data_IF_507431209099
#
_entry.id   IF_507431209099
#
_cell.length_a   1.000
_cell.length_b   1.000
_cell.length_c   1.000
_cell.angle_alpha   90.00
_cell.angle_beta   90.00
_cell.angle_gamma   90.00
#
_symmetry.space_group_name_H-M   'P 1'
#
loop_
_entity.id
_entity.type
_entity.pdbx_description
1 polymer ?
#
# COMPACT_ATOMS: atom_id res chain seq x y z
N UNK A 1 13.54 -19.35 15.63
CA UNK A 1 13.00 -18.62 15.18
C UNK A 1 12.78 -17.24 15.94
N UNK A 2 11.57 -17.99 17.15
CA UNK A 2 11.67 -16.73 17.98
C UNK A 2 12.24 -16.33 18.86
N UNK A 3 13.73 -16.77 19.08
CA UNK A 3 14.71 -15.97 19.76
C UNK A 3 15.38 -15.37 19.40
N UNK A 4 15.62 -15.27 17.62
CA UNK A 4 16.46 -14.59 16.60
C UNK A 4 14.94 -13.22 16.52
N UNK A 5 13.92 -13.36 16.90
CA UNK A 5 13.09 -11.97 16.54
C UNK A 5 12.85 -11.09 18.07
N UNK A 6 12.67 -12.50 19.44
CA UNK A 6 13.10 -11.55 20.44
C UNK A 6 14.49 -10.67 20.79
N UNK A 7 15.67 -11.33 19.96
CA UNK A 7 17.22 -10.49 20.21
C UNK A 7 16.80 -9.08 19.41
N UNK A 8 15.72 -9.11 17.75
CA UNK A 8 15.42 -8.14 17.15
C UNK A 8 15.08 -7.33 17.64
N UNK A 9 13.57 -7.51 18.84
CA UNK A 9 12.50 -6.52 19.46
C UNK A 9 13.48 -5.99 20.28
N UNK A 10 14.08 -6.71 21.20
CA UNK A 10 14.89 -6.30 22.54
C UNK A 10 16.08 -5.29 22.20
N UNK A 11 15.98 -4.74 21.08
CA UNK A 11 17.28 -4.05 20.29
C UNK A 11 17.12 -2.57 20.44
N UNK A 12 17.26 -1.38 21.38
CA UNK A 12 16.55 -0.04 21.32
C UNK A 12 16.33 0.42 20.72
N UNK A 13 17.59 0.31 19.30
CA UNK A 13 17.56 0.90 18.06
C UNK A 13 15.95 0.47 17.32
N UNK A 14 16.08 -0.93 17.43
CA UNK A 14 14.88 -1.29 16.27
C UNK A 14 13.52 -0.57 16.68
N UNK A 15 13.46 -0.91 18.24
CA UNK A 15 12.04 -0.32 19.18
C UNK A 15 11.87 1.24 18.25
N UNK A 16 13.33 2.07 18.61
CA UNK A 16 13.04 3.70 18.06
C UNK A 16 13.03 3.41 16.63
N UNK A 17 13.01 2.69 15.85
CA UNK A 17 12.62 2.66 14.21
C UNK A 17 11.64 2.15 14.14
N UNK A 18 10.67 1.04 15.06
CA UNK A 18 9.54 1.04 14.71
C UNK A 18 8.53 1.75 15.22
N UNK A 19 8.63 2.43 16.29
CA UNK A 19 7.86 3.49 16.56
C UNK A 19 7.97 5.24 15.86
N UNK A 20 8.81 5.00 15.00
CA UNK A 20 8.78 6.49 14.63
C UNK A 20 8.20 5.67 12.93
N UNK A 21 8.44 4.62 12.25
CA UNK A 21 7.89 4.21 11.21
C UNK A 21 6.13 4.19 11.35
N UNK A 22 5.59 3.69 12.72
CA UNK A 22 4.17 3.86 13.04
C UNK A 22 3.58 5.06 12.78
N UNK A 23 4.10 6.07 13.28
CA UNK A 23 4.00 7.59 13.43
C UNK A 23 4.01 8.14 12.35
N UNK A 24 4.85 7.41 11.25
CA UNK A 24 5.04 8.15 9.54
C UNK A 24 3.76 8.38 8.95
N UNK A 25 3.45 9.53 8.48
CA UNK A 25 2.48 9.88 7.75
C UNK A 25 2.46 9.16 6.28
N UNK A 26 1.73 8.53 5.90
CA UNK A 26 1.49 7.91 4.17
C UNK A 26 1.36 9.51 4.20
N UNK A 27 2.00 9.47 2.55
CA UNK A 27 1.92 10.78 1.92
C UNK A 27 1.12 10.29 0.63
N UNK A 28 0.02 10.56 0.60
CA UNK A 28 -1.31 10.42 -0.56
C UNK A 28 -1.30 12.25 -1.08
N UNK A 29 -0.04 12.86 -0.80
CA UNK A 29 -0.57 13.71 -1.19
C UNK A 29 -0.92 14.30 -2.89
N UNK A 30 0.02 13.61 -3.53
CA UNK A 30 0.11 13.48 -4.74
C UNK A 30 -1.13 13.17 -5.97
N UNK A 31 -2.14 11.99 -4.79
CA UNK A 31 -3.08 11.55 -5.23
C UNK A 31 -3.61 12.02 -4.84
N UNK A 32 -4.15 12.98 -3.63
CA UNK A 32 -5.65 13.82 -3.61
C UNK A 32 -5.29 15.17 -4.29
N UNK A 33 -4.28 15.61 -4.51
CA UNK A 33 -4.20 16.31 -5.90
C UNK A 33 -4.18 16.17 -7.00
N UNK A 34 -4.45 14.92 -7.73
CA UNK A 34 -5.11 14.05 -8.80
C UNK A 34 -6.38 14.09 -8.47
N UNK A 35 -6.93 13.77 -7.73
CA UNK A 35 -7.96 13.72 -7.45
C UNK A 35 -8.96 15.40 -7.55
N UNK A 36 -8.38 16.25 -7.02
CA UNK A 36 -8.42 17.99 -6.55
C UNK A 36 -9.17 18.40 -8.15
N UNK A 37 -7.47 17.80 -8.94
CA UNK A 37 -7.54 18.86 -10.58
C UNK A 37 -8.77 17.55 -11.58
N UNK A 38 -9.15 16.58 -11.16
CA UNK A 38 -10.01 15.38 -11.97
C UNK A 38 -11.31 15.85 -11.10
N UNK A 39 -11.53 16.46 -10.12
CA UNK A 39 -13.00 16.83 -9.80
C UNK A 39 -12.83 18.51 -10.28
N UNK A 40 -11.92 19.06 -10.72
CA UNK A 40 -11.74 20.22 -11.37
C UNK A 40 -12.77 20.31 -12.75
N UNK A 41 -11.87 19.39 -13.78
CA UNK A 41 -11.90 18.81 -14.75
C UNK A 41 -13.70 18.15 -14.96
N UNK A 42 -14.10 17.54 -13.88
CA UNK A 42 -15.28 17.18 -14.28
C UNK A 42 -16.39 18.53 -14.32
N UNK A 43 -16.43 19.41 -13.18
CA UNK A 43 -17.02 20.39 -13.15
C UNK A 43 -16.64 21.01 -14.18
N UNK A 44 -16.08 21.60 -15.13
CA UNK A 44 -15.93 22.15 -16.66
C UNK A 44 -16.94 21.67 -17.66
N UNK A 45 -16.79 20.08 -17.35
CA UNK A 45 -17.65 19.35 -18.35
C UNK A 45 -18.65 19.32 -17.93
N UNK A 46 -19.18 19.74 -16.54
CA UNK A 46 -20.85 19.46 -16.29
C UNK A 46 -21.40 20.56 -16.43
N UNK A 47 -20.47 22.44 -16.36
CA UNK A 47 -20.78 23.13 -16.49
C UNK A 47 -21.17 23.56 -18.66
N UNK A 48 -20.01 23.02 -19.39
CA UNK A 48 -20.11 22.64 -20.66
C UNK A 48 -21.62 22.15 -20.91
N UNK A 49 -21.89 21.40 -20.61
CA UNK A 49 -23.06 20.06 -20.67
C UNK A 49 -24.07 20.84 -20.44
N UNK A 50 -23.80 21.95 -19.38
CA UNK A 50 -25.28 22.40 -19.05
C UNK A 50 -26.04 23.46 -20.24
N UNK A 51 -24.64 23.86 -20.18
CA UNK A 51 -24.61 25.35 -21.19
C UNK A 51 -25.68 25.05 -22.26
N UNK A 52 -25.01 23.96 -22.94
CA UNK A 52 -25.36 22.69 -24.16
C UNK A 52 -27.04 22.42 -23.98
N UNK A 53 -27.45 21.92 -23.18
CA UNK A 53 -28.24 21.96 -23.02
C UNK A 53 -29.34 23.10 -22.73
N UNK A 54 -28.96 24.30 -22.27
CA UNK A 54 -30.23 25.23 -22.19
C UNK A 54 -30.07 25.99 -23.56
N UNK A 55 -28.50 25.98 -24.42
CA UNK A 55 -29.09 25.97 -25.96
C UNK A 55 -30.21 25.42 -26.56
N UNK A 56 -29.78 24.04 -26.27
CA UNK A 56 -31.02 23.17 -27.16
C UNK A 56 -32.31 23.25 -26.88
N UNK A 57 -32.76 23.17 -25.33
CA UNK A 57 -33.88 24.18 -25.05
C UNK A 57 -34.36 25.40 -25.72
N UNK A 58 -33.26 26.12 -26.12
CA UNK A 58 -33.86 27.64 -26.61
C UNK A 58 -33.75 27.17 -28.20
N UNK A 59 -34.09 26.42 -28.55
CA UNK A 59 -34.09 26.40 -30.19
C UNK A 59 -35.15 26.90 -30.62
N UNK A 60 -35.19 27.71 -31.66
CA UNK A 60 -36.42 27.86 -32.53
C UNK A 60 -36.58 26.57 -33.72
N UNK A 61 -37.80 25.75 -32.83
CA UNK A 61 -38.49 25.11 -33.92
C UNK A 61 -39.05 25.24 -34.91
N UNK A 62 -39.28 26.89 -35.26
CA UNK A 62 -39.85 27.04 -36.89
C UNK A 62 -38.08 27.10 -37.48
N UNK A 63 -37.21 27.05 -37.08
CA UNK A 63 -36.49 27.08 -38.07
C UNK A 63 -36.13 25.87 -39.11
N UNK A 64 -35.25 26.64 -40.15
CA UNK A 64 -35.41 25.70 -41.42
C UNK A 64 -34.21 24.28 -41.16
N UNK A 65 -33.35 24.79 -40.30
CA UNK A 65 -32.38 23.68 -39.54
C UNK A 65 -32.50 23.26 -38.41
N UNK A 66 -33.53 23.22 -37.91
CA UNK A 66 -33.66 22.68 -36.36
C UNK A 66 -33.81 21.56 -36.56
N UNK A 67 -33.83 20.16 -37.26
CA UNK A 67 -33.09 19.24 -36.84
C UNK A 67 -31.90 19.22 -36.79
N UNK A 68 -31.64 19.62 -37.98
CA UNK A 68 -29.44 19.22 -38.01
C UNK A 68 -29.18 20.10 -36.92
N UNK A 69 -29.39 21.09 -36.01
CA UNK A 69 -28.95 22.03 -35.51
C UNK A 69 -29.42 21.09 -34.14
N UNK A 70 -30.38 20.34 -33.60
CA UNK A 70 -30.93 19.51 -32.72
C UNK A 70 -29.90 18.60 -32.57
N UNK A 71 -29.59 17.68 -33.68
CA UNK A 71 -29.03 16.65 -33.85
C UNK A 71 -27.83 16.81 -33.84
N UNK A 72 -27.25 17.88 -34.42
CA UNK A 72 -25.70 17.75 -34.00
C UNK A 72 -24.90 18.28 -32.31
N UNK A 73 -26.32 19.44 -31.91
CA UNK A 73 -26.23 19.03 -30.25
C UNK A 73 -25.82 18.27 -29.60
N UNK A 74 -27.39 16.98 -30.15
CA UNK A 74 -27.42 16.05 -29.69
C UNK A 74 -25.57 15.09 -29.40
N UNK A 75 -25.40 14.76 -30.61
CA UNK A 75 -24.41 14.08 -30.57
C UNK A 75 -22.79 14.87 -29.33
N UNK A 76 -22.81 15.75 -29.46
CA UNK A 76 -22.05 16.79 -28.48
C UNK A 76 -22.14 16.39 -26.82
N UNK A 77 -23.82 16.58 -26.54
CA UNK A 77 -24.24 16.22 -25.75
C UNK A 77 -23.90 14.20 -25.10
N UNK A 78 -24.00 13.91 -25.95
CA UNK A 78 -23.55 12.45 -25.91
C UNK A 78 -21.79 12.20 -25.27
N UNK A 79 -21.23 13.08 -26.47
CA UNK A 79 -19.78 13.07 -25.79
C UNK A 79 -19.77 13.68 -24.53
N UNK A 80 -20.24 14.61 -24.26
CA UNK A 80 -20.03 15.01 -22.57
C UNK A 80 -20.45 14.04 -21.73
N UNK A 81 -21.17 13.61 -22.03
CA UNK A 81 -21.85 11.69 -21.22
C UNK A 81 -20.49 10.89 -20.89
N UNK A 82 -20.15 10.86 -22.25
CA UNK A 82 -19.07 9.82 -22.35
C UNK A 82 -17.88 10.60 -21.29
N UNK A 83 -17.59 12.05 -21.26
CA UNK A 83 -16.26 12.19 -20.91
C UNK A 83 -16.74 12.90 -19.20
N UNK A 84 -17.96 12.59 -18.97
CA UNK A 84 -17.96 12.72 -17.21
C UNK A 84 -17.53 11.42 -16.40
N UNK A 85 -18.34 10.60 -17.57
CA UNK A 85 -17.70 8.93 -16.76
C UNK A 85 -16.92 8.62 -16.53
N UNK A 86 -15.74 8.99 -17.81
CA UNK A 86 -14.03 8.55 -18.12
C UNK A 86 -14.12 9.34 -16.40
N UNK A 87 -14.35 10.41 -16.08
CA UNK A 87 -13.96 11.53 -15.29
C UNK A 87 -14.04 10.69 -13.76
N UNK A 88 -15.17 10.30 -14.09
CA UNK A 88 -16.03 9.80 -12.92
C UNK A 88 -15.20 8.50 -12.66
N UNK A 89 -14.97 7.50 -13.73
CA UNK A 89 -14.29 6.21 -13.38
C UNK A 89 -12.41 6.86 -12.87
N UNK A 90 -11.89 7.78 -13.16
CA UNK A 90 -10.61 8.04 -12.94
C UNK A 90 -10.75 8.28 -11.83
N UNK A 91 -11.48 8.97 -11.09
CA UNK A 91 -11.59 9.54 -9.63
C UNK A 91 -11.75 8.29 -8.55
N UNK A 92 -12.59 7.59 -9.10
CA UNK A 92 -12.72 6.15 -8.19
C UNK A 92 -11.52 5.29 -8.55
N UNK A 93 -10.82 4.82 -9.68
CA UNK A 93 -9.64 4.29 -9.57
C UNK A 93 -8.68 5.26 -8.91
N UNK A 94 -8.26 6.44 -8.20
CA UNK A 94 -7.25 7.20 -7.41
C UNK A 94 -7.55 6.92 -6.45
N UNK A 95 -9.22 7.13 -5.91
CA UNK A 95 -9.54 6.95 -4.43
C UNK A 95 -9.54 5.32 -4.08
N UNK A 96 -9.62 4.09 -4.95
CA UNK A 96 -9.52 3.11 -4.50
C UNK A 96 -8.17 2.99 -4.26
N UNK A 97 -7.06 3.16 -5.13
CA UNK A 97 -5.36 3.25 -4.57
C UNK A 97 -4.67 3.73 -3.47
N UNK A 98 -5.73 5.52 -3.30
CA UNK A 98 -5.54 5.98 -1.58
C UNK A 98 -6.33 4.72 -0.38
N UNK A 99 -7.39 4.47 -0.61
CA UNK A 99 -7.62 3.53 0.26
C UNK A 99 -6.92 2.05 0.74
N UNK A 100 -6.67 1.40 -0.09
CA UNK A 100 -5.42 0.39 -1.08
C UNK A 100 -4.26 0.52 0.15
N UNK A 101 -3.58 2.02 -0.10
CA UNK A 101 -2.63 2.69 0.66
C UNK A 101 -2.79 2.40 2.21
N UNK A 102 -3.81 3.58 2.79
CA UNK A 102 -4.18 3.57 3.75
C UNK A 102 -3.92 2.12 4.97
N UNK A 103 -5.09 1.00 3.84
CA UNK A 103 -4.89 -0.26 4.24
C UNK A 103 -3.94 -0.61 4.51
N UNK A 104 -2.52 -0.83 3.65
CA UNK A 104 -1.76 -1.68 3.82
C UNK A 104 -0.54 -1.17 4.83
N UNK A 105 -0.99 0.15 5.22
CA UNK A 105 -0.27 0.90 5.84
C UNK A 105 -0.78 0.47 7.70
N UNK A 106 -2.08 1.15 7.73
CA UNK A 106 -2.94 0.23 9.14
C UNK A 106 -2.54 -1.57 9.21
N UNK A 107 -2.37 -2.31 7.98
CA UNK A 107 -1.88 -3.78 8.50
C UNK A 107 -0.57 -3.62 9.60
N UNK A 108 0.49 -2.63 8.19
CA UNK A 108 2.14 -2.59 8.48
C UNK A 108 2.31 -2.50 9.87
N UNK A 109 1.50 -0.90 10.68
CA UNK A 109 1.29 -0.30 12.10
C UNK A 109 0.71 -1.99 12.99
N UNK A 110 0.10 -2.46 12.80
CA UNK A 110 -0.44 -3.26 13.58
C UNK A 110 0.68 -4.27 14.04
N UNK A 111 1.22 -4.73 12.58
CA UNK A 111 2.63 -6.09 12.65
C UNK A 111 3.14 -5.24 13.58
N UNK A 112 3.73 -3.90 13.38
CA UNK A 112 5.17 -3.15 14.40
C UNK A 112 4.68 -3.29 15.86
N UNK A 113 3.32 -2.75 15.96
CA UNK A 113 2.77 -2.72 17.53
C UNK A 113 2.78 -4.04 17.92
N UNK A 114 2.72 -5.63 17.52
CA UNK A 114 2.22 -6.72 17.82
C UNK A 114 3.93 -6.89 18.44
N UNK A 115 5.08 -6.17 16.99
CA UNK A 115 6.42 -6.93 17.32
C UNK A 115 7.08 -6.27 18.77
N UNK A 116 6.78 -4.86 18.68
CA UNK A 116 6.96 -4.04 19.58
C UNK A 116 7.35 -5.14 21.21
N UNK A 117 5.63 -5.85 21.31
CA UNK A 117 5.05 -6.38 22.86
C UNK A 117 4.91 -7.79 22.53
N UNK A 118 6.33 -8.88 21.42
CA UNK A 118 6.88 -9.54 21.15
C UNK A 118 6.96 -10.84 22.07
N UNK A 119 7.92 -10.22 22.97
CA UNK A 119 8.30 -10.66 24.31
C UNK A 119 7.39 -11.27 25.09
N UNK A 120 6.69 -9.91 25.30
CA UNK A 120 5.03 -9.66 26.61
C UNK A 120 4.24 -11.16 25.78
N UNK A 121 4.18 -11.18 24.74
CA UNK A 121 2.97 -12.13 24.01
C UNK A 121 3.26 -13.32 23.47
N UNK A 122 4.46 -13.41 23.53
CA UNK A 122 4.68 -14.77 22.43
C UNK A 122 4.67 -15.74 23.42
N UNK A 123 5.03 -15.75 24.65
CA UNK A 123 4.68 -16.84 25.63
C UNK A 123 3.53 -17.90 26.46
N UNK A 124 2.35 -16.37 25.71
CA UNK A 124 1.28 -16.79 25.97
C UNK A 124 0.07 -16.95 24.60
N UNK A 125 0.97 -17.14 23.75
CA UNK A 125 0.06 -17.44 22.75
C UNK A 125 0.08 -18.97 22.52
N UNK A 126 -0.80 -19.56 21.88
CA UNK A 126 -1.18 -21.02 21.59
C UNK A 126 -0.03 -21.38 20.40
N UNK A 127 -0.02 -22.30 20.26
CA UNK A 127 1.06 -22.72 18.95
C UNK A 127 0.52 -22.56 17.34
N UNK A 128 -0.72 -22.26 17.47
CA UNK A 128 -2.06 -21.85 16.25
C UNK A 128 -1.51 -20.70 16.35
N UNK A 129 -1.59 -19.64 17.09
CA UNK A 129 -1.66 -18.13 17.56
C UNK A 129 -0.22 -17.82 16.98
N UNK A 130 0.79 -17.94 17.97
CA UNK A 130 2.05 -18.01 17.03
C UNK A 130 2.78 -18.03 15.50
N UNK A 131 1.82 -19.25 15.28
CA UNK A 131 2.06 -19.71 13.87
C UNK A 131 1.66 -18.64 12.54
N UNK A 132 0.42 -18.08 13.58
CA UNK A 132 -0.71 -16.86 12.58
C UNK A 132 0.48 -15.72 12.49
N UNK A 133 0.70 -15.30 14.07
CA UNK A 133 1.31 -14.24 13.97
C UNK A 133 2.74 -14.23 13.28
N UNK A 134 3.32 -15.46 13.58
CA UNK A 134 4.90 -15.45 12.37
C UNK A 134 4.45 -15.31 10.77
N UNK A 135 3.51 -15.72 10.83
CA UNK A 135 3.46 -15.83 9.58
C UNK A 135 2.86 -14.59 8.97
N UNK A 136 2.34 -13.16 10.01
CA UNK A 136 1.75 -12.21 9.74
C UNK A 136 3.12 -11.14 8.88
N UNK A 137 4.35 -11.47 9.15
CA UNK A 137 5.43 -10.65 9.11
C UNK A 137 6.48 -11.44 8.19
N UNK A 138 6.29 -12.87 8.77
CA UNK A 138 7.65 -13.62 7.78
C UNK A 138 6.82 -14.21 6.41
N UNK A 139 7.86 -13.85 5.36
CA UNK A 139 7.65 -14.78 3.81
C UNK A 139 7.42 -15.87 3.99
N UNK A 140 8.81 -15.97 3.86
CA UNK A 140 9.60 -17.55 3.65
C UNK A 140 10.97 -17.89 4.85
N UNK A 141 10.94 -18.48 5.72
CA UNK A 141 11.80 -19.12 6.29
C UNK A 141 12.82 -20.53 5.45
N UNK A 142 14.18 -20.35 5.17
CA UNK A 142 14.85 -21.34 4.56
C UNK A 142 15.91 -22.27 5.87
N UNK A 143 15.95 -23.55 5.99
CA UNK A 143 16.64 -24.39 6.74
C UNK A 143 17.85 -25.01 6.29
N UNK A 144 18.66 -25.06 6.78
CA UNK A 144 19.90 -26.22 6.21
C UNK A 144 19.52 -27.66 6.67
N UNK A 145 19.56 -28.19 5.16
CA UNK A 145 19.07 -29.88 5.26
C UNK A 145 19.71 -31.08 6.79
N UNK A 146 20.79 -30.23 6.88
CA UNK A 146 21.10 -30.87 8.25
C UNK A 146 22.02 -29.93 9.50
N UNK A 147 21.38 -30.46 10.09
CA UNK A 147 21.96 -29.56 11.83
C UNK A 147 23.18 -29.22 11.53
N UNK A 148 23.34 -27.97 11.73
CA UNK A 148 25.23 -27.68 11.95
C UNK A 148 25.90 -28.18 13.41
N UNK A 149 26.87 -28.51 13.30
CA UNK A 149 28.02 -28.33 14.98
C UNK A 149 27.45 -27.34 16.07
N UNK A 150 27.01 -26.81 15.94
CA UNK A 150 26.52 -25.54 16.88
C UNK A 150 24.79 -25.66 17.41
N UNK A 151 24.26 -26.76 16.19
CA UNK A 151 23.23 -26.56 16.86
C UNK A 151 21.81 -26.09 16.02
N UNK A 152 22.62 -25.01 15.19
CA UNK A 152 21.54 -24.85 14.33
C UNK A 152 20.80 -25.17 13.01
N UNK A 153 19.95 -24.91 12.39
CA UNK A 153 19.33 -25.27 11.10
C UNK A 153 18.95 -23.97 10.21
N UNK A 154 19.02 -22.62 11.41
CA UNK A 154 17.97 -21.91 10.68
C UNK A 154 19.37 -20.97 9.33
N UNK A 155 18.56 -21.09 8.35
CA UNK A 155 19.86 -20.55 7.21
C UNK A 155 19.26 -19.03 6.82
N UNK A 156 18.03 -18.72 6.41
CA UNK A 156 17.27 -17.92 6.23
C UNK A 156 16.03 -17.00 6.54
N UNK A 157 15.87 -16.09 6.57
CA UNK A 157 14.33 -15.66 7.20
C UNK A 157 14.09 -14.44 5.95
N UNK A 158 12.91 -13.98 5.71
CA UNK A 158 12.86 -13.56 4.51
C UNK A 158 11.34 -12.83 4.78
N UNK A 159 11.17 -11.09 5.18
CA UNK A 159 9.86 -10.77 5.67
C UNK A 159 9.05 -10.32 4.73
N UNK A 160 7.94 -9.96 5.14
CA UNK A 160 6.65 -9.45 4.01
C UNK A 160 6.78 -8.08 4.02
N UNK A 161 7.81 -7.39 4.77
CA UNK A 161 7.67 -5.73 4.34
C UNK A 161 8.93 -5.65 5.56
N UNK A 162 9.75 -4.97 5.17
CA UNK A 162 10.67 -4.15 5.71
C UNK A 162 10.72 -4.05 7.05
N UNK A 163 12.06 -4.62 7.48
CA UNK A 163 12.71 -4.90 8.98
C UNK A 163 13.75 -3.50 9.71
N UNK A 164 13.64 -2.94 10.51
CA UNK A 164 14.94 -1.74 10.70
C UNK A 164 15.65 -2.62 11.88
N UNK A 165 16.88 -2.80 11.43
CA UNK A 165 18.00 -3.66 12.02
C UNK A 165 19.27 -2.80 11.84
N UNK A 166 19.82 -2.48 13.17
CA UNK A 166 20.96 -1.43 12.87
C UNK A 166 21.03 -0.02 12.47
N UNK A 167 19.61 0.15 12.25
CA UNK A 167 19.66 1.45 11.21
C UNK A 167 19.26 1.71 10.09
N UNK A 168 18.95 0.56 9.33
CA UNK A 168 19.11 -0.12 8.20
C UNK A 168 17.76 -0.57 7.89
N UNK A 169 17.24 -0.79 6.59
CA UNK A 169 15.92 -1.14 6.26
C UNK A 169 16.47 -2.47 5.45
N UNK A 170 16.23 -3.23 6.34
CA UNK A 170 16.12 -4.87 5.69
C UNK A 170 14.67 -5.48 5.27
N UNK A 171 14.98 -6.87 4.09
CA UNK A 171 13.55 -7.32 4.09
C UNK A 171 14.46 -9.19 4.33
N UNK A 172 15.36 -9.41 4.75
CA UNK A 172 16.08 -10.73 4.58
C UNK A 172 17.14 -10.73 5.65
N UNK A 173 17.13 -11.85 6.48
CA UNK A 173 18.12 -12.42 7.13
C UNK A 173 18.95 -12.96 6.77
N UNK A 174 20.55 -13.60 6.88
CA UNK A 174 20.84 -14.68 6.76
C UNK A 174 21.67 -15.25 7.50
N UNK A 175 22.16 -16.47 7.34
CA UNK A 175 23.33 -16.45 8.52
C UNK A 175 24.40 -17.60 7.42
N UNK A 176 25.49 -17.65 7.21
CA UNK A 176 26.38 -18.55 6.50
C UNK A 176 27.03 -19.82 7.43
N UNK A 177 27.01 -20.80 6.97
CA UNK A 177 27.77 -21.92 7.52
C UNK A 177 28.51 -21.82 8.82
N UNK A 178 29.35 -20.75 8.39
CA UNK A 178 30.58 -20.09 9.28
C UNK A 178 30.16 -19.16 10.12
N UNK A 179 29.18 -18.49 9.84
CA UNK A 179 28.79 -17.55 11.25
C UNK A 179 28.38 -18.06 12.58
N UNK A 180 28.36 -17.60 13.38
CA UNK A 180 28.03 -17.88 14.75
C UNK A 180 26.14 -17.33 14.83
N UNK A 181 25.78 -17.91 15.93
CA UNK A 181 24.24 -17.22 16.31
C UNK A 181 24.23 -15.94 16.00
N UNK A 182 25.12 -14.95 16.65
CA UNK A 182 25.30 -13.84 16.66
C UNK A 182 25.35 -13.19 15.45
N UNK A 183 26.22 -13.53 14.39
CA UNK A 183 26.59 -12.88 12.85
C UNK A 183 26.15 -13.01 12.23
N UNK A 184 24.92 -12.23 11.49
CA UNK A 184 23.88 -12.50 10.40
C UNK A 184 24.25 -11.86 9.31
N UNK A 185 24.39 -11.81 8.35
CA UNK A 185 24.63 -11.18 6.92
C UNK A 185 23.00 -10.63 6.56
N UNK A 186 23.38 -9.31 7.04
CA UNK A 186 22.12 -8.54 6.44
C UNK A 186 22.20 -8.37 5.00
N UNK A 187 20.79 -8.24 4.18
CA UNK A 187 20.75 -8.31 2.52
C UNK A 187 19.46 -7.01 2.58
N UNK A 188 20.17 -6.22 1.95
CA UNK A 188 18.92 -4.91 1.53
C UNK A 188 18.45 -5.67 0.36
N UNK A 189 17.23 -4.87 -0.46
CA UNK A 189 16.49 -5.09 -1.85
C UNK A 189 16.82 -4.18 -1.97
N UNK A 190 17.63 -4.21 -3.62
CA UNK A 190 18.14 -2.75 -4.24
C UNK A 190 16.99 -2.58 -5.13
N UNK A 191 16.58 -0.97 -4.92
CA UNK A 191 15.65 -0.39 -5.33
C UNK A 191 15.86 -0.52 -7.01
N UNK A 192 15.11 -1.50 -7.33
CA UNK A 192 15.10 -1.15 -9.09
C UNK A 192 13.87 -0.22 -9.11
#
# INVERSE_FOLDING_TARGET
MAEVIKKLVQNPKFEAAIRQKINTRIDTGELEQEIENLRKQLRQVLGAKNKLAQQMDSLDVTDRYYDRKYQDMQERLDHFYDQIDEIEDSIAQVEVRIQNIRQQKLGSDNVYQYLLYFDKLYDKFTDAEKKEFLSSFVERVDIYEDELPDGRFLRHIKFKFPVFYNGQEIDEMSWDKESTVETVVLMSRDKE
#
